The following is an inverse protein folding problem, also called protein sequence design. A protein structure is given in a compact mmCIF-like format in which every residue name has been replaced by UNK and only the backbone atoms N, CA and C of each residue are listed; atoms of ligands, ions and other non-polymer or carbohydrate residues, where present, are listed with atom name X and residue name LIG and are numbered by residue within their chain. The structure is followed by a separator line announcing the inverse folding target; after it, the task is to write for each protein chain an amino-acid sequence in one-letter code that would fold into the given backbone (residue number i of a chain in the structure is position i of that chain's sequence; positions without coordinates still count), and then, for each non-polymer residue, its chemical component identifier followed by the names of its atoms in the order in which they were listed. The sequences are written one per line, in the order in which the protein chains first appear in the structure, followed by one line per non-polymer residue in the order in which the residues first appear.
data_IF_538582175103
#
_entry.id   IF_538582175103
#
_cell.length_a   1.000
_cell.length_b   1.000
_cell.length_c   1.000
_cell.angle_alpha   90.00
_cell.angle_beta   90.00
_cell.angle_gamma   90.00
#
_symmetry.space_group_name_H-M   'P 1'
#
loop_
_entity.id
_entity.type
_entity.pdbx_description
1 polymer ?
#
# COMPACT_ATOMS: atom_id res chain seq x y z
N UNK A 1 -7.41 30.99 26.66
CA UNK A 1 -6.98 29.83 25.70
C UNK A 1 -7.14 28.23 26.31
N UNK A 2 -8.90 28.22 25.36
CA UNK A 2 -8.62 26.83 25.36
C UNK A 2 -8.29 26.18 24.24
N UNK A 3 -7.66 24.70 24.33
CA UNK A 3 -7.08 24.25 23.03
C UNK A 3 -8.33 23.48 22.50
N UNK A 4 -8.77 23.78 21.68
CA UNK A 4 -9.46 23.24 20.28
C UNK A 4 -9.19 21.82 19.94
N UNK A 5 -10.16 21.16 20.45
CA UNK A 5 -10.12 19.85 20.13
C UNK A 5 -9.74 19.14 18.57
N UNK A 6 -8.75 18.88 18.37
CA UNK A 6 -7.87 18.48 16.47
C UNK A 6 -9.23 17.66 15.83
N UNK A 7 -10.29 18.28 15.05
CA UNK A 7 -10.83 17.79 14.48
C UNK A 7 -10.04 16.36 13.38
N UNK A 8 -10.06 15.59 14.12
CA UNK A 8 -9.44 14.23 13.27
C UNK A 8 -10.43 14.01 11.80
N UNK A 9 -10.32 14.97 10.85
CA UNK A 9 -10.68 14.85 9.08
C UNK A 9 -10.77 13.42 8.67
N UNK A 10 -11.51 12.36 9.05
CA UNK A 10 -11.68 11.25 8.00
C UNK A 10 -11.35 11.48 6.59
N UNK A 11 -9.98 11.98 6.16
CA UNK A 11 -9.87 12.28 4.83
C UNK A 11 -10.52 10.81 4.02
N UNK A 12 -11.52 11.04 3.16
CA UNK A 12 -12.58 9.98 2.88
C UNK A 12 -11.09 8.84 1.86
N UNK A 13 -11.12 8.13 2.05
CA UNK A 13 -10.62 6.70 0.57
C UNK A 13 -11.02 7.15 -0.51
N UNK A 14 -9.82 7.25 -1.47
CA UNK A 14 -9.85 7.38 -2.52
C UNK A 14 -9.51 5.92 -3.22
N UNK A 15 -10.20 5.37 -4.32
CA UNK A 15 -9.65 4.34 -4.42
C UNK A 15 -10.04 4.72 -6.08
N UNK A 16 -8.83 3.63 -7.30
CA UNK A 16 -8.41 3.88 -7.98
C UNK A 16 -8.26 1.99 -8.47
N UNK A 17 -8.62 2.03 -9.88
CA UNK A 17 -8.52 0.44 -10.27
C UNK A 17 -7.85 0.68 -11.43
N UNK A 18 -6.98 -0.66 -11.71
CA UNK A 18 -6.29 -1.26 -13.15
C UNK A 18 -7.04 -2.30 -13.47
N UNK A 19 -5.98 -2.86 -14.05
CA UNK A 19 -6.72 -4.28 -14.56
C UNK A 19 -6.37 -5.32 -13.38
N UNK A 20 -5.40 -5.54 -12.60
CA UNK A 20 -4.79 -6.58 -12.35
C UNK A 20 -5.08 -5.79 -10.47
N UNK A 21 -5.42 -4.64 -10.35
CA UNK A 21 -5.03 -3.86 -8.92
C UNK A 21 -6.09 -3.39 -8.45
N UNK A 22 -6.90 -3.33 -7.05
CA UNK A 22 -7.46 -1.80 -6.32
C UNK A 22 -6.49 -1.06 -5.48
N UNK A 23 -6.08 0.01 -5.83
CA UNK A 23 -5.66 0.54 -5.05
C UNK A 23 -6.33 1.63 -4.11
N UNK A 24 -6.44 1.72 -2.56
CA UNK A 24 -7.37 2.44 -2.00
C UNK A 24 -6.34 3.36 -0.93
N UNK A 25 -6.54 4.60 -0.88
CA UNK A 25 -5.60 5.35 -0.26
C UNK A 25 -6.39 6.71 0.61
N UNK A 26 -5.59 7.37 1.23
CA UNK A 26 -5.91 8.65 1.80
C UNK A 26 -4.97 9.98 1.07
N UNK A 27 -4.01 9.48 0.92
CA UNK A 27 -2.77 10.43 0.30
C UNK A 27 -3.49 10.86 -1.34
N UNK A 28 -4.50 10.55 -2.27
CA UNK A 28 -4.27 11.38 -3.43
C UNK A 28 -4.49 10.57 -4.44
N UNK A 29 -5.19 11.18 -5.16
CA UNK A 29 -5.76 10.26 -6.69
C UNK A 29 -4.49 10.19 -7.43
N UNK A 30 -3.55 11.06 -7.43
CA UNK A 30 -2.65 11.43 -8.30
C UNK A 30 -1.19 9.99 -7.54
N UNK A 31 -1.29 9.55 -6.58
CA UNK A 31 -0.26 8.58 -5.62
C UNK A 31 -1.63 7.44 -5.98
N UNK A 32 -2.37 7.22 -6.01
CA UNK A 32 -3.45 5.92 -6.77
C UNK A 32 -3.12 5.96 -7.64
N UNK A 33 -2.82 6.61 -9.01
CA UNK A 33 -2.92 6.17 -10.30
C UNK A 33 -1.36 5.67 -10.40
N UNK A 34 -0.39 6.72 -10.00
CA UNK A 34 1.25 6.22 -9.55
C UNK A 34 1.88 5.23 -9.32
N UNK A 35 1.01 4.62 -8.15
CA UNK A 35 1.38 2.93 -7.38
C UNK A 35 0.37 2.13 -8.60
N UNK A 36 -1.08 2.28 -9.21
CA UNK A 36 -1.62 1.08 -10.15
C UNK A 36 -0.80 1.02 -10.96
N UNK A 37 -0.07 1.80 -11.66
CA UNK A 37 0.41 2.26 -13.14
C UNK A 37 1.63 1.17 -12.74
N UNK A 38 2.82 1.83 -11.52
CA UNK A 38 3.92 1.23 -11.77
C UNK A 38 3.76 -0.15 -11.23
N UNK A 39 2.40 -0.94 -10.50
CA UNK A 39 2.70 -2.29 -10.14
C UNK A 39 2.15 -2.97 -11.34
N UNK A 40 0.88 -2.27 -12.57
CA UNK A 40 0.99 -2.98 -13.22
C UNK A 40 2.14 -3.16 -14.44
N UNK A 41 2.93 -2.40 -14.48
CA UNK A 41 4.60 -1.90 -15.59
C UNK A 41 5.12 -3.74 -14.88
N UNK A 42 5.56 -3.43 -13.87
CA UNK A 42 6.32 -4.59 -12.71
C UNK A 42 5.79 -5.89 -13.26
N UNK A 43 4.05 -5.99 -13.19
CA UNK A 43 3.67 -7.61 -13.61
C UNK A 43 4.21 -7.61 -14.78
N UNK A 44 4.10 -6.77 -15.64
CA UNK A 44 4.34 -7.36 -16.91
C UNK A 44 5.99 -7.51 -17.18
N UNK A 45 6.96 -6.78 -16.61
CA UNK A 45 7.74 -7.25 -16.49
C UNK A 45 8.44 -8.94 -15.89
N UNK A 46 7.75 -8.48 -14.78
CA UNK A 46 7.25 -10.51 -14.05
C UNK A 46 7.16 -11.57 -15.82
N UNK A 47 6.17 -11.11 -16.03
CA UNK A 47 5.18 -12.33 -17.00
C UNK A 47 6.26 -12.56 -18.23
N UNK A 48 7.09 -11.78 -18.35
CA UNK A 48 7.98 -12.18 -19.46
C UNK A 48 8.93 -12.77 -19.08
N UNK A 49 9.74 -12.83 -17.74
CA UNK A 49 10.50 -13.50 -16.93
C UNK A 49 10.20 -15.18 -16.47
N UNK A 50 8.87 -14.62 -15.80
CA UNK A 50 8.15 -16.09 -15.45
C UNK A 50 7.09 -16.53 -16.05
N UNK A 51 7.20 -17.93 -17.01
CA UNK A 51 5.88 -18.12 -17.55
C UNK A 51 4.60 -18.43 -16.52
N UNK A 52 3.80 -17.32 -16.16
CA UNK A 52 2.67 -17.68 -15.31
C UNK A 52 1.23 -17.82 -16.68
N UNK A 53 0.91 -18.95 -16.39
CA UNK A 53 -0.28 -19.39 -17.24
C UNK A 53 -1.35 -17.81 -17.08
N UNK A 54 -1.31 -17.01 -18.11
CA UNK A 54 -2.55 -15.81 -17.69
C UNK A 54 -3.98 -16.36 -17.56
N UNK A 55 -3.99 -17.76 -17.61
CA UNK A 55 -5.54 -18.45 -17.59
C UNK A 55 -5.88 -18.59 -15.98
N UNK A 56 -4.75 -18.33 -15.09
CA UNK A 56 -4.40 -18.74 -13.93
C UNK A 56 -4.86 -17.17 -12.94
N UNK A 57 -4.76 -16.26 -13.64
CA UNK A 57 -4.92 -15.07 -12.55
C UNK A 57 -6.41 -14.96 -12.45
N UNK A 58 -6.74 -14.64 -11.01
CA UNK A 58 -7.86 -14.61 -10.65
C UNK A 58 -8.47 -13.49 -10.92
N UNK A 59 -9.96 -13.77 -11.33
CA UNK A 59 -10.63 -12.54 -11.94
C UNK A 59 -10.77 -11.69 -10.59
N UNK A 60 -10.11 -11.48 -9.14
CA UNK A 60 -10.50 -10.76 -8.29
C UNK A 60 -9.12 -10.01 -8.28
N UNK A 61 -9.38 -8.48 -7.95
CA UNK A 61 -8.37 -7.89 -8.01
C UNK A 61 -7.96 -8.03 -6.82
N UNK A 62 -6.00 -7.83 -6.63
CA UNK A 62 -5.20 -7.51 -5.90
C UNK A 62 -5.58 -6.15 -5.33
N UNK A 63 -5.77 -6.10 -3.75
CA UNK A 63 -6.10 -4.54 -2.67
C UNK A 63 -4.53 -4.24 -2.75
N UNK A 64 -4.48 -2.87 -2.46
CA UNK A 64 -3.61 -1.91 -2.06
C UNK A 64 -3.93 -1.11 -1.11
N UNK A 65 -3.92 -0.79 0.38
CA UNK A 65 -4.11 0.13 1.11
C UNK A 65 -3.29 1.11 1.58
N UNK A 66 -3.16 2.53 1.37
CA UNK A 66 -2.32 3.38 1.42
C UNK A 66 -2.54 4.23 2.49
N UNK A 67 -2.02 3.89 3.62
CA UNK A 67 -2.15 5.51 4.66
C UNK A 67 -2.09 6.67 4.64
N UNK A 68 -1.91 7.62 4.68
CA UNK A 68 -1.67 8.73 4.89
C UNK A 68 -0.47 8.71 5.98
N UNK A 69 -0.76 8.22 7.48
CA UNK A 69 0.04 8.07 8.51
C UNK A 69 0.14 6.62 9.33
N UNK A 70 0.92 6.56 10.27
CA UNK A 70 1.73 5.29 10.64
C UNK A 70 0.75 5.06 11.33
N UNK A 71 0.01 5.47 12.31
CA UNK A 71 -0.88 5.67 13.67
C UNK A 71 -2.06 4.84 12.86
N UNK A 72 -2.82 5.57 11.53
CA UNK A 72 -4.01 5.04 11.27
C UNK A 72 -3.90 3.56 10.31
N UNK A 73 -2.41 3.36 9.91
CA UNK A 73 -2.08 2.16 9.35
C UNK A 73 -1.94 1.29 10.65
N UNK A 74 -1.41 1.42 12.01
CA UNK A 74 -1.46 0.56 12.60
C UNK A 74 -2.44 0.37 12.96
N UNK A 75 -3.76 1.36 13.60
CA UNK A 75 -4.70 0.93 14.12
C UNK A 75 -5.49 0.05 13.28
N UNK A 76 -5.65 0.64 12.01
CA UNK A 76 -6.04 -0.76 11.09
C UNK A 76 -5.70 -2.36 10.99
N UNK A 77 -4.33 -2.38 10.95
CA UNK A 77 -4.01 -3.66 11.38
C UNK A 77 -4.34 -3.87 12.61
N UNK A 78 -4.64 -3.62 14.14
CA UNK A 78 -4.49 -4.06 15.12
C UNK A 78 -6.29 -4.61 14.86
N UNK A 79 -6.66 -3.72 14.51
CA UNK A 79 -8.19 -3.94 14.35
C UNK A 79 -8.62 -5.12 13.05
N UNK A 80 -8.62 -5.23 12.31
CA UNK A 80 -8.49 -5.88 10.96
C UNK A 80 -7.49 -7.57 10.83
N UNK A 81 -6.46 -7.43 11.90
CA UNK A 81 -5.10 -8.59 11.74
C UNK A 81 -4.95 -9.20 13.19
N UNK A 82 -5.87 -8.65 14.30
CA UNK A 82 -5.66 -8.76 15.63
C UNK A 82 -4.21 -8.24 16.29
N UNK A 83 -2.77 -7.90 15.25
CA UNK A 83 -1.80 -7.64 15.24
C UNK A 83 -0.97 -6.30 15.12
N UNK A 84 0.14 -5.87 16.44
CA UNK A 84 0.80 -4.80 16.04
C UNK A 84 1.85 -5.17 15.63
N UNK A 85 1.95 -4.73 14.05
CA UNK A 85 3.04 -4.70 13.10
C UNK A 85 4.16 -3.37 13.48
N UNK A 86 5.35 -3.96 14.04
CA UNK A 86 6.98 -2.90 14.12
C UNK A 86 7.30 -3.24 12.57
N UNK A 87 6.29 -3.13 11.44
CA UNK A 87 7.29 -3.42 10.55
C UNK A 87 7.33 -2.59 9.60
N UNK A 88 9.26 -1.72 9.32
CA UNK A 88 9.62 -0.58 8.73
C UNK A 88 9.01 -0.30 7.49
N UNK A 89 7.57 -0.67 6.93
CA UNK A 89 6.74 0.21 5.63
C UNK A 89 5.74 -0.79 5.69
N UNK A 90 5.63 -1.71 5.44
CA UNK A 90 4.24 -2.50 4.99
C UNK A 90 3.65 -4.00 5.31
N UNK A 91 2.51 -4.33 5.23
CA UNK A 91 2.10 -6.02 5.67
C UNK A 91 1.52 -6.27 4.24
N UNK A 92 2.05 -7.30 3.81
CA UNK A 92 1.32 -8.21 2.70
C UNK A 92 0.37 -9.41 3.45
N UNK A 93 -0.37 -9.72 3.64
CA UNK A 93 -1.46 -10.66 4.14
C UNK A 93 -1.75 -11.76 2.62
N UNK A 94 -1.67 -12.38 3.06
CA UNK A 94 -1.89 -13.63 1.82
C UNK A 94 -2.83 -14.54 2.76
N UNK A 95 -4.13 -14.86 2.38
CA UNK A 95 -5.43 -15.36 2.53
C UNK A 95 -5.52 -16.40 1.18
N UNK A 96 -6.35 -17.49 1.76
CA UNK A 96 -6.42 -18.81 0.98
C UNK A 96 -7.29 -18.28 -0.11
N UNK A 97 -8.77 -17.05 0.59
CA UNK A 97 -9.70 -16.40 0.03
C UNK A 97 -8.97 -15.13 -1.20
N UNK A 98 -8.94 -15.30 -2.36
CA UNK A 98 -8.19 -14.37 -3.12
C UNK A 98 -8.38 -12.92 -3.16
N UNK A 99 -10.10 -12.82 -2.50
CA UNK A 99 -10.54 -11.40 -2.58
C UNK A 99 -10.03 -10.82 -1.21
N UNK A 100 -9.67 -11.42 -0.25
CA UNK A 100 -9.24 -11.08 0.91
C UNK A 100 -7.82 -10.79 1.26
N UNK A 101 -7.07 -10.85 -0.46
CA UNK A 101 -5.46 -10.68 -0.11
C UNK A 101 -5.40 -8.83 -0.25
N UNK A 102 -4.73 -8.18 0.42
CA UNK A 102 -4.57 -7.24 0.64
C UNK A 102 -3.15 -6.52 1.14
N UNK A 103 -2.30 -5.83 0.56
CA UNK A 103 -0.66 -5.34 0.78
C UNK A 103 -1.27 -4.05 1.85
N UNK A 104 -0.92 -3.80 2.70
CA UNK A 104 -1.71 -2.96 4.10
C UNK A 104 0.00 -1.71 4.21
N UNK A 105 -0.27 -0.60 3.82
CA UNK A 105 1.13 0.31 3.97
C UNK A 105 0.61 1.54 4.22
N UNK A 106 1.84 2.50 4.65
CA UNK A 106 1.65 3.50 4.77
C UNK A 106 2.69 4.50 4.34
N UNK A 107 2.08 5.73 4.16
CA UNK A 107 3.39 6.94 3.29
C UNK A 107 4.84 6.86 4.06
N UNK A 108 5.85 6.52 3.97
CA UNK A 108 7.08 6.98 4.23
C UNK A 108 7.10 8.30 3.73
N UNK A 109 7.79 9.39 4.67
CA UNK A 109 8.05 10.70 4.10
C UNK A 109 9.74 10.63 3.13
N UNK A 110 9.48 10.95 1.83
CA UNK A 110 10.18 10.82 1.47
C UNK A 110 11.67 11.10 1.58
N UNK A 111 12.48 9.99 2.03
CA UNK A 111 13.76 10.16 2.58
C UNK A 111 14.39 10.78 1.61
N UNK A 112 15.06 12.25 1.70
CA UNK A 112 15.89 12.66 0.30
C UNK A 112 16.80 11.93 -0.01
N UNK A 113 17.21 11.80 -1.24
CA UNK A 113 18.24 11.03 -1.72
C UNK A 113 19.34 11.15 -1.69
N UNK A 114 19.99 11.76 -1.00
CA UNK A 114 21.61 11.90 0.09
C UNK A 114 21.18 11.33 0.93
N UNK A 115 20.15 10.86 1.62
CA UNK A 115 19.98 9.95 3.00
C UNK A 115 20.00 8.39 2.28
N UNK A 116 19.45 8.20 1.06
CA UNK A 116 19.43 6.63 0.72
C UNK A 116 21.25 6.21 0.30
N UNK A 117 21.21 7.84 -0.24
CA UNK A 117 23.37 7.23 -0.52
C UNK A 117 24.05 7.01 0.66
N UNK A 118 23.56 7.58 1.78
CA UNK A 118 24.74 7.25 3.04
C UNK A 118 23.87 6.06 3.73
N UNK A 119 23.32 5.63 3.65
CA UNK A 119 22.37 4.64 4.35
C UNK A 119 22.59 3.18 3.43
N UNK A 120 23.29 3.24 1.82
CA UNK A 120 23.72 2.40 1.31
C UNK A 120 25.19 2.28 0.93
N UNK A 121 26.04 3.73 1.20
CA UNK A 121 27.09 3.58 1.06
C UNK A 121 28.04 3.11 2.59
N UNK A 122 27.31 2.90 3.77
CA UNK A 122 28.20 2.63 5.00
C UNK A 122 27.42 1.10 5.54
N UNK A 123 26.84 0.38 4.70
CA UNK A 123 26.12 -1.02 4.60
C UNK A 123 27.21 -1.97 3.96
#
# INVERSE_FOLDING_TARGET
PAEEPSQQKNNPFIKYQTEHYQIITEVGLEVAKKVGNDMEAILQEYSRILPFPEEQLSPSLFRVRIFLRKEDFHKYCREAFGDTYDRKSFVYRHYRNLEKREVVCFLLPEIPFFRRLHHEAFH
#
